data_IF_575424917500
#
_entry.id   IF_575424917500
#
_cell.length_a   1.000
_cell.length_b   1.000
_cell.length_c   1.000
_cell.angle_alpha   90.00
_cell.angle_beta   90.00
_cell.angle_gamma   90.00
#
_symmetry.space_group_name_H-M   'P 1'
#
loop_
_entity.id
_entity.type
_entity.pdbx_description
1 polymer ?
#
# COMPACT_ATOMS: atom_id res chain seq x y z
N UNK A 1 -12.34 -12.32 -2.49
CA UNK A 1 -11.23 -12.46 -1.81
C UNK A 1 -11.57 -11.07 -1.12
N UNK A 2 -10.88 -11.55 0.31
CA UNK A 2 -10.75 -10.90 1.02
C UNK A 2 -9.03 -9.64 1.26
N UNK A 3 -9.21 -8.28 0.82
CA UNK A 3 -8.16 -7.37 0.98
C UNK A 3 -7.14 -7.10 2.14
N UNK A 4 -7.54 -8.01 3.13
CA UNK A 4 -7.22 -8.17 5.12
C UNK A 4 -6.60 -9.63 4.91
N UNK A 5 -7.15 -10.86 4.07
CA UNK A 5 -6.27 -12.04 4.58
C UNK A 5 -5.29 -11.62 5.16
N UNK A 6 -4.98 -12.86 6.65
CA UNK A 6 -3.99 -13.28 7.27
C UNK A 6 -2.87 -13.58 6.35
N UNK A 7 -3.44 -14.88 5.21
CA UNK A 7 -2.59 -15.19 4.63
C UNK A 7 -2.31 -14.61 3.37
N UNK A 8 -0.83 -14.91 3.25
CA UNK A 8 -0.05 -14.50 1.67
C UNK A 8 -1.04 -14.75 0.36
N UNK A 9 -1.59 -14.46 -0.56
CA UNK A 9 -2.02 -14.86 -1.51
C UNK A 9 -1.21 -15.80 -3.00
N UNK A 10 -1.05 -16.76 -3.25
CA UNK A 10 0.01 -16.97 -4.00
C UNK A 10 0.22 -15.97 -4.52
N UNK A 11 -0.72 -15.24 -5.73
CA UNK A 11 -0.51 -14.61 -6.74
C UNK A 11 0.94 -13.22 -6.57
N UNK A 12 0.98 -12.78 -5.03
CA UNK A 12 2.09 -11.99 -4.69
C UNK A 12 3.34 -12.49 -5.31
N UNK A 13 3.77 -13.68 -5.36
CA UNK A 13 5.08 -14.04 -5.52
C UNK A 13 5.52 -13.47 -6.59
N UNK A 14 4.59 -13.25 -7.92
CA UNK A 14 4.95 -12.20 -8.97
C UNK A 14 4.89 -11.14 -9.01
N UNK A 15 4.94 -10.49 -7.73
CA UNK A 15 4.55 -8.90 -8.00
C UNK A 15 5.96 -8.68 -8.04
N UNK A 16 5.89 -7.11 -8.95
CA UNK A 16 6.85 -6.22 -9.14
C UNK A 16 6.34 -5.16 -8.65
N UNK A 17 7.70 -4.14 -7.98
CA UNK A 17 7.48 -3.08 -6.99
C UNK A 17 7.28 -1.70 -8.35
N UNK A 18 6.03 -0.87 -7.86
CA UNK A 18 5.53 -0.10 -9.08
C UNK A 18 6.00 1.09 -7.88
N UNK A 19 6.90 1.99 -8.65
CA UNK A 19 7.27 3.33 -8.21
C UNK A 19 5.99 4.59 -7.97
N UNK A 20 5.10 4.48 -9.16
CA UNK A 20 4.38 5.85 -9.73
C UNK A 20 2.94 5.09 -8.76
N UNK A 21 2.90 4.12 -8.18
CA UNK A 21 1.54 3.46 -7.20
C UNK A 21 0.45 3.24 -8.36
N UNK A 22 0.52 2.87 -9.82
CA UNK A 22 0.04 2.39 -10.61
C UNK A 22 0.81 1.00 -11.24
N UNK A 23 -0.03 0.34 -12.06
CA UNK A 23 -0.23 -1.17 -12.96
C UNK A 23 1.25 -0.58 -13.95
N UNK A 24 2.39 -1.50 -13.65
CA UNK A 24 3.47 -1.13 -14.41
C UNK A 24 3.78 -1.83 -15.65
N UNK A 25 2.66 -1.79 -16.46
CA UNK A 25 1.77 -2.48 -17.57
C UNK A 25 1.16 -1.67 -18.39
N UNK A 26 -0.63 -1.16 -17.66
CA UNK A 26 -1.05 -1.06 -18.23
C UNK A 26 -0.89 0.74 -17.45
N UNK A 27 -0.49 1.52 -16.84
CA UNK A 27 -0.46 2.56 -15.54
C UNK A 27 -1.85 2.79 -15.11
N UNK A 28 -2.86 1.66 -15.22
CA UNK A 28 -4.57 1.94 -14.79
C UNK A 28 -4.12 2.19 -12.83
N UNK A 29 -4.86 2.87 -12.51
CA UNK A 29 -4.67 2.81 -10.97
C UNK A 29 -5.20 1.62 -9.79
N UNK A 30 -4.83 1.95 -9.12
CA UNK A 30 -5.23 0.80 -8.17
C UNK A 30 -6.79 0.09 -7.65
N UNK A 31 -7.96 1.48 -8.13
CA UNK A 31 -8.90 1.52 -8.22
C UNK A 31 -9.87 0.24 -9.11
N UNK A 32 -9.22 -0.07 -10.30
CA UNK A 32 -8.90 -0.84 -11.26
C UNK A 32 -8.68 -2.69 -10.78
N UNK A 33 -7.78 -2.44 -9.94
CA UNK A 33 -7.45 -3.71 -9.46
C UNK A 33 -8.35 -5.00 -9.35
N UNK A 34 -8.40 -5.81 -9.94
CA UNK A 34 -9.45 -7.06 -9.83
C UNK A 34 -9.16 -7.76 -8.06
N UNK A 35 -7.74 -7.70 -7.87
CA UNK A 35 -7.75 -7.98 -5.80
C UNK A 35 -7.04 -6.96 -5.88
N UNK A 36 -6.70 -6.90 -4.42
CA UNK A 36 -5.94 -6.18 -3.18
C UNK A 36 -5.55 -6.85 -2.40
N UNK A 37 -4.50 -7.31 -2.03
CA UNK A 37 -3.74 -7.50 -0.83
C UNK A 37 -3.04 -6.68 0.32
N UNK A 38 -2.95 -6.97 1.47
CA UNK A 38 -2.49 -5.90 2.33
C UNK A 38 -1.59 -6.56 3.20
N UNK A 39 -0.53 -6.43 3.42
CA UNK A 39 0.13 -6.97 4.86
C UNK A 39 0.26 -6.16 5.87
N UNK A 40 -0.63 -6.12 6.91
CA UNK A 40 -0.66 -5.56 8.04
C UNK A 40 0.23 -6.02 9.28
N UNK A 41 0.92 -7.45 9.26
CA UNK A 41 1.74 -7.79 10.06
C UNK A 41 3.19 -7.71 10.17
N UNK A 42 3.68 -7.27 9.12
CA UNK A 42 4.91 -6.91 8.90
C UNK A 42 5.10 -5.68 8.39
N UNK A 43 5.01 -4.42 9.27
CA UNK A 43 5.40 -3.39 8.80
C UNK A 43 6.50 -2.78 8.88
N UNK A 44 7.10 -2.42 7.66
CA UNK A 44 8.63 -1.53 7.50
C UNK A 44 8.85 -0.62 8.35
N UNK A 45 9.80 -0.83 9.45
CA UNK A 45 10.11 0.70 9.78
C UNK A 45 11.25 1.55 8.73
N UNK A 46 10.99 3.18 8.03
CA UNK A 46 11.84 3.51 7.91
C UNK A 46 12.73 4.30 8.44
N UNK A 47 13.94 5.24 7.71
CA UNK A 47 14.75 5.85 8.05
C UNK A 47 14.29 7.17 8.78
N UNK A 48 12.73 7.24 8.79
CA UNK A 48 12.14 8.47 9.73
C UNK A 48 11.31 7.72 10.59
N UNK A 49 11.56 6.64 10.89
CA UNK A 49 10.77 5.55 11.86
C UNK A 49 9.58 5.75 11.84
N UNK A 50 8.86 5.74 10.87
CA UNK A 50 7.37 5.63 10.17
C UNK A 50 6.85 4.22 9.34
N UNK A 51 6.10 3.30 9.80
CA UNK A 51 5.54 2.37 9.86
C UNK A 51 5.10 2.41 8.31
N UNK A 52 5.59 1.39 7.69
CA UNK A 52 5.06 1.41 6.20
C UNK A 52 4.46 -0.07 6.21
N UNK A 53 3.34 -0.46 4.92
CA UNK A 53 2.81 -1.08 4.71
C UNK A 53 3.25 -1.60 3.12
N UNK A 54 3.30 -2.91 2.73
CA UNK A 54 3.64 -3.13 1.62
C UNK A 54 1.85 -3.81 1.16
N UNK A 55 1.22 -3.28 0.11
CA UNK A 55 0.34 -3.20 -0.63
C UNK A 55 0.52 -3.91 -2.21
N UNK A 56 -0.47 -5.32 -2.10
CA UNK A 56 -0.17 -6.08 -3.21
C UNK A 56 -1.69 -5.94 -4.10
N UNK A 57 -1.97 -5.71 -5.80
CA UNK A 57 -2.64 -5.24 -6.92
C UNK A 57 -2.50 -6.23 -7.80
N UNK A 58 -3.33 -6.61 -8.21
CA UNK A 58 -3.51 -8.12 -9.39
C UNK A 58 -4.53 -7.08 -10.26
N UNK A 59 -3.61 -6.35 -11.16
CA UNK A 59 -4.72 -5.76 -12.27
C UNK A 59 -5.20 -6.20 -13.39
N UNK A 60 -6.35 -5.66 -13.76
CA UNK A 60 -6.90 -6.71 -15.00
C UNK A 60 -6.38 -7.09 -16.08
N UNK A 61 -4.95 -6.59 -16.30
CA UNK A 61 -4.17 -7.01 -17.27
C UNK A 61 -3.27 -8.13 -16.87
N UNK A 62 -3.93 -8.70 -15.78
CA UNK A 62 -3.02 -9.83 -15.34
C UNK A 62 -1.53 -9.31 -14.29
N UNK A 63 -1.23 -8.43 -14.44
CA UNK A 63 -0.05 -7.76 -13.85
C UNK A 63 -0.25 -7.94 -12.65
N UNK A 64 0.68 -8.43 -11.76
CA UNK A 64 0.69 -8.20 -10.03
C UNK A 64 1.67 -7.24 -9.69
N UNK A 65 1.41 -6.24 -8.68
CA UNK A 65 2.02 -5.52 -8.57
C UNK A 65 1.87 -4.85 -7.29
N UNK A 66 2.92 -4.59 -6.50
CA UNK A 66 2.81 -4.16 -5.22
C UNK A 66 3.70 -2.64 -5.00
N UNK A 67 3.25 -2.01 -3.88
CA UNK A 67 4.09 -0.60 -3.46
C UNK A 67 3.59 -0.40 -2.01
N UNK A 68 4.54 0.92 -1.26
CA UNK A 68 3.93 1.35 0.07
C UNK A 68 2.43 2.09 -0.04
N UNK A 69 2.23 1.87 1.43
CA UNK A 69 1.50 2.87 1.84
C UNK A 69 1.72 4.43 1.60
N UNK A 70 2.82 4.52 2.05
CA UNK A 70 3.14 5.82 1.84
C UNK A 70 3.17 6.41 0.34
N UNK A 71 3.59 5.57 -1.06
CA UNK A 71 3.70 6.03 -2.32
C UNK A 71 2.10 6.60 -2.56
N UNK A 72 1.37 6.21 -1.54
CA UNK A 72 -0.26 6.57 -1.91
C UNK A 72 -0.25 8.30 -2.31
N UNK A 73 -0.81 8.80 -3.51
CA UNK A 73 -0.88 10.06 -3.76
C UNK A 73 -1.59 10.68 -2.45
N UNK A 74 -1.29 12.05 -1.90
CA UNK A 74 -1.97 12.41 -0.73
C UNK A 74 -3.70 12.45 -1.09
N UNK A 75 -4.32 11.68 -0.34
CA UNK A 75 -5.81 11.91 -1.02
C UNK A 75 -6.98 12.81 0.17
N UNK A 76 -7.44 13.29 -0.25
CA UNK A 76 -8.27 14.77 0.47
C UNK A 76 -8.94 14.30 1.39
N UNK A 77 -8.53 13.08 1.60
CA UNK A 77 -9.44 11.90 2.64
C UNK A 77 -8.10 11.64 4.26
N UNK A 78 -6.95 11.44 3.89
CA UNK A 78 -5.70 11.64 4.60
C UNK A 78 -5.66 12.55 5.37
N UNK A 79 -6.27 12.21 7.12
CA UNK A 79 -5.85 13.06 7.84
C UNK A 79 -4.41 13.03 8.37
N UNK A 80 -3.94 13.69 8.56
CA UNK A 80 -2.73 14.08 9.13
C UNK A 80 -2.33 13.81 10.96
N UNK A 81 -2.88 12.48 10.63
CA UNK A 81 -3.07 12.19 12.53
C UNK A 81 -1.40 12.50 13.02
N UNK A 82 -0.04 12.38 12.11
CA UNK A 82 0.62 13.02 12.46
C UNK A 82 1.01 14.52 13.12
N UNK A 83 -0.58 15.32 12.74
CA UNK A 83 -0.46 16.72 13.06
C UNK A 83 -1.05 16.71 14.60
N UNK A 84 -1.79 15.55 15.38
CA UNK A 84 -2.40 16.09 16.42
C UNK A 84 -0.84 15.42 17.49
N UNK A 85 -0.08 15.02 17.56
CA UNK A 85 0.91 14.41 18.42
C UNK A 85 1.90 15.67 19.01
N UNK A 86 2.16 16.67 18.24
CA UNK A 86 3.25 17.48 18.48
C UNK A 86 2.22 18.74 18.97
N UNK A 87 1.23 18.34 18.62
CA UNK A 87 0.18 19.69 19.46
C UNK A 87 -0.65 19.43 21.15
N UNK A 88 -0.23 18.11 21.32
CA UNK A 88 -1.24 17.57 22.55
C UNK A 88 0.18 17.60 23.56
N UNK A 89 1.67 18.02 23.47
CA UNK A 89 2.13 18.69 24.67
C UNK A 89 2.52 17.88 25.49
N UNK A 90 2.33 16.65 25.33
CA UNK A 90 3.44 15.99 26.38
C UNK A 90 4.39 15.64 26.59
N UNK A 91 5.06 16.42 27.18
CA UNK A 91 6.88 16.84 27.92
C UNK A 91 6.47 18.32 28.64
#
# INVERSE_FOLDING_TARGET
>A
MDAFSLLPPEWIQNATHAMDFCCPSCQETPLKAKRAWLNRYAPVTDSLHRRRWQEFYECECETVWWAWSTDRPPSPYQKDDDADEFRRGLY
#
